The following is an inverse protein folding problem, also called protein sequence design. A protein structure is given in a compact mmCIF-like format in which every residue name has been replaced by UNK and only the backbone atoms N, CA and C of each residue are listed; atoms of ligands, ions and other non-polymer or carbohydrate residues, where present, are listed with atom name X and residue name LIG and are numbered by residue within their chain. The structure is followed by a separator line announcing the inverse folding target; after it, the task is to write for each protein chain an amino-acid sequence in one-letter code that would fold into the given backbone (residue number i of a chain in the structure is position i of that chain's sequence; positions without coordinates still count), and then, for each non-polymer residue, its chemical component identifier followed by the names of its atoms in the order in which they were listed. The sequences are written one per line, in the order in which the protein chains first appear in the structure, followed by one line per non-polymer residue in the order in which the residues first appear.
data_IF_627763809977
#
_entry.id   IF_627763809977
#
_cell.length_a   1.000
_cell.length_b   1.000
_cell.length_c   1.000
_cell.angle_alpha   90.00
_cell.angle_beta   90.00
_cell.angle_gamma   90.00
#
_symmetry.space_group_name_H-M   'P 1'
#
loop_
_entity.id
_entity.type
_entity.pdbx_description
1 polymer ?
#
# COMPACT_ATOMS: atom_id res chain seq x y z
N UNK A 1 -3.72 20.12 0.25
CA UNK A 1 -3.79 18.85 0.90
C UNK A 1 -3.20 17.46 -0.14
N UNK A 2 -2.46 17.24 0.37
CA UNK A 2 -2.17 15.66 -0.53
C UNK A 2 -2.41 14.44 0.29
N UNK A 3 -2.67 13.61 -0.19
CA UNK A 3 -2.96 12.37 0.09
C UNK A 3 -2.17 11.12 -0.28
N UNK A 4 -1.68 10.37 0.28
CA UNK A 4 -1.27 8.71 -0.40
C UNK A 4 -2.27 8.26 -0.18
N UNK A 5 -2.47 6.72 -0.57
CA UNK A 5 -3.41 6.16 -0.63
C UNK A 5 -2.23 4.37 -1.03
N UNK A 6 -2.44 3.59 0.06
CA UNK A 6 -0.83 3.25 0.23
C UNK A 6 -1.67 1.32 0.61
N UNK A 7 -2.13 0.57 -1.06
CA UNK A 7 -2.96 -0.50 -0.63
C UNK A 7 -1.42 -1.86 -0.24
N UNK A 8 -2.04 -2.66 0.94
CA UNK A 8 -1.41 -3.40 1.29
C UNK A 8 -1.47 -5.51 0.30
N UNK A 9 -3.01 -5.57 0.65
CA UNK A 9 -3.94 -6.95 0.38
C UNK A 9 -4.36 -6.84 -1.02
N UNK A 10 -4.78 -5.47 -1.64
CA UNK A 10 -4.59 -5.64 -3.43
C UNK A 10 -4.16 -6.50 -4.06
N UNK A 11 -3.04 -6.18 -3.80
CA UNK A 11 -1.85 -7.33 -4.40
C UNK A 11 -1.82 -8.72 -4.09
N UNK A 12 -2.53 -8.92 -2.81
CA UNK A 12 -2.38 -10.31 -2.11
C UNK A 12 -3.92 -10.85 -2.78
N UNK A 13 -5.09 -10.61 -2.92
CA UNK A 13 -6.34 -10.27 -3.40
C UNK A 13 -5.66 -10.70 -5.07
N UNK A 14 -5.39 -10.04 -5.47
CA UNK A 14 -4.47 -10.87 -6.81
C UNK A 14 -3.86 -12.21 -7.21
N UNK A 15 -3.17 -12.25 -5.92
CA UNK A 15 -2.79 -13.51 -5.39
C UNK A 15 -3.49 -14.87 -5.00
N UNK A 16 -4.19 -14.19 -4.15
CA UNK A 16 -5.55 -15.25 -3.79
C UNK A 16 -6.60 -15.25 -4.87
N UNK A 17 -7.17 -14.56 -5.79
CA UNK A 17 -7.85 -15.24 -6.86
C UNK A 17 -7.43 -15.80 -8.01
N UNK A 18 -5.77 -16.32 -7.80
CA UNK A 18 -5.36 -17.60 -8.12
C UNK A 18 -5.97 -18.74 -8.11
N UNK A 19 -6.69 -19.46 -7.37
CA UNK A 19 -7.89 -20.45 -7.21
C UNK A 19 -9.18 -20.37 -8.07
N UNK A 20 -8.85 -18.97 -9.18
CA UNK A 20 -10.45 -18.63 -9.98
C UNK A 20 -9.93 -19.97 -11.38
N UNK A 21 -9.02 -20.56 -11.59
CA UNK A 21 -8.98 -22.01 -12.22
C UNK A 21 -9.72 -23.29 -11.58
N UNK A 22 -10.14 -23.00 -10.41
CA UNK A 22 -10.59 -24.01 -9.36
C UNK A 22 -11.68 -23.14 -9.19
N UNK A 23 -12.75 -23.00 -10.20
CA UNK A 23 -14.14 -22.76 -9.48
C UNK A 23 -14.76 -23.72 -9.31
N UNK A 24 -15.04 -23.95 -7.82
CA UNK A 24 -15.94 -24.48 -7.70
C UNK A 24 -17.11 -23.16 -6.95
N UNK A 25 -17.80 -23.36 -8.06
CA UNK A 25 -18.83 -22.31 -7.62
C UNK A 25 -19.80 -22.93 -6.80
N UNK A 26 -20.34 -22.26 -5.33
CA UNK A 26 -20.75 -22.92 -4.61
C UNK A 26 -22.55 -23.60 -5.43
N UNK A 27 -22.41 -23.37 -6.43
CA UNK A 27 -23.39 -24.88 -7.29
C UNK A 27 -22.84 -26.09 -7.96
N UNK A 28 -21.48 -25.65 -8.10
CA UNK A 28 -20.93 -27.18 -7.99
C UNK A 28 -20.70 -28.11 -6.95
N UNK A 29 -20.30 -27.21 -5.86
CA UNK A 29 -20.71 -28.31 -4.53
C UNK A 29 -22.24 -28.49 -3.81
N UNK A 30 -23.00 -28.25 -4.56
CA UNK A 30 -24.59 -28.65 -5.02
C UNK A 30 -24.76 -29.02 -5.74
N UNK A 31 -24.73 -28.81 -6.90
CA UNK A 31 -24.92 -29.99 -8.39
C UNK A 31 -24.84 -31.33 -7.89
N UNK A 32 -23.75 -31.60 -7.57
CA UNK A 32 -23.73 -33.18 -6.90
C UNK A 32 -24.70 -33.76 -6.56
N UNK A 33 -25.72 -32.97 -6.18
CA UNK A 33 -27.28 -33.88 -4.71
C UNK A 33 -28.19 -33.65 -5.78
N UNK A 34 -28.07 -32.72 -7.18
CA UNK A 34 -29.70 -32.67 -7.56
C UNK A 34 -29.70 -33.46 -8.66
N UNK A 35 -30.37 -34.80 -8.27
CA UNK A 35 -31.08 -35.83 -9.03
C UNK A 35 -32.50 -36.21 -8.19
N UNK A 36 -33.28 -35.93 -8.27
CA UNK A 36 -34.48 -36.55 -7.89
C UNK A 36 -34.70 -35.41 -6.76
N UNK A 37 -36.00 -35.19 -7.06
CA UNK A 37 -37.10 -34.29 -5.88
C UNK A 37 -38.11 -35.11 -4.75
N UNK A 38 -37.77 -34.38 -2.93
CA UNK A 38 -39.16 -34.30 -2.70
C UNK A 38 -38.72 -33.32 -1.28
N UNK A 39 -40.06 -32.49 -0.98
CA UNK A 39 -39.87 -31.69 -0.06
C UNK A 39 -39.59 -32.28 1.26
N UNK A 40 -38.19 -32.10 1.71
CA UNK A 40 -38.07 -31.96 3.78
C UNK A 40 -36.84 -31.09 3.75
N UNK A 41 -36.61 -30.79 5.03
CA UNK A 41 -35.60 -29.94 5.31
C UNK A 41 -34.14 -30.18 4.87
N UNK A 42 -33.46 -29.70 3.90
CA UNK A 42 -31.79 -29.92 4.17
C UNK A 42 -31.49 -29.97 5.11
N UNK A 43 -30.81 -31.15 5.48
CA UNK A 43 -29.07 -31.11 6.39
C UNK A 43 -28.57 -31.18 4.88
N UNK A 44 -27.14 -29.99 5.28
CA UNK A 44 -26.10 -29.84 4.04
C UNK A 44 -24.95 -31.42 5.48
N UNK A 45 -24.80 -32.47 4.43
CA UNK A 45 -23.53 -33.13 4.80
C UNK A 45 -22.36 -32.83 4.16
N UNK A 46 -21.71 -31.59 4.88
CA UNK A 46 -20.10 -31.53 4.13
C UNK A 46 -19.52 -32.48 4.39
N UNK A 47 -18.74 -33.63 3.41
CA UNK A 47 -17.31 -34.09 4.07
C UNK A 47 -16.59 -33.96 4.50
N UNK A 48 -16.08 -34.86 5.69
CA UNK A 48 -15.12 -34.51 6.96
C UNK A 48 -13.73 -34.05 5.94
N UNK A 49 -13.36 -34.63 4.87
CA UNK A 49 -12.33 -33.94 3.55
C UNK A 49 -12.71 -32.18 3.49
N UNK A 50 -14.32 -32.14 3.07
CA UNK A 50 -14.81 -30.21 2.89
C UNK A 50 -14.17 -29.39 3.84
N UNK A 51 -14.62 -30.16 4.97
CA UNK A 51 -14.60 -29.32 6.62
C UNK A 51 -13.04 -29.21 6.45
N UNK A 52 -11.95 -30.38 6.65
CA UNK A 52 -10.75 -29.67 6.89
C UNK A 52 -10.10 -29.33 6.29
N UNK A 53 -10.43 -29.17 4.55
CA UNK A 53 -9.80 -28.35 3.33
C UNK A 53 -10.06 -26.51 3.82
N UNK A 54 -11.50 -26.38 4.17
CA UNK A 54 -12.07 -24.98 4.26
C UNK A 54 -11.26 -24.40 5.95
N UNK A 55 -10.95 -25.40 7.07
CA UNK A 55 -10.48 -24.97 7.94
C UNK A 55 -9.00 -24.87 7.85
N UNK A 56 -8.66 -25.78 7.11
CA UNK A 56 -7.35 -25.71 6.78
C UNK A 56 -6.83 -23.69 6.25
N UNK A 57 -7.61 -23.63 5.28
CA UNK A 57 -7.41 -22.46 4.32
C UNK A 57 -7.91 -21.33 5.04
N UNK A 58 -8.58 -21.22 6.50
CA UNK A 58 -8.99 -20.51 7.27
C UNK A 58 -7.84 -20.15 8.50
N UNK A 59 -7.62 -21.05 8.50
CA UNK A 59 -6.42 -20.82 9.62
C UNK A 59 -4.92 -20.66 8.35
N UNK A 60 -4.70 -20.90 7.27
CA UNK A 60 -3.76 -20.20 7.09
C UNK A 60 -4.06 -18.40 6.42
N UNK A 61 -5.31 -18.39 5.93
CA UNK A 61 -5.54 -17.07 6.39
C UNK A 61 -5.72 -15.75 6.99
N UNK A 62 -6.43 -16.89 8.59
CA UNK A 62 -6.21 -16.37 9.93
C UNK A 62 -4.24 -15.90 10.25
N UNK A 63 -3.59 -17.22 10.14
CA UNK A 63 -1.62 -16.61 10.04
C UNK A 63 -1.56 -15.85 9.40
N UNK A 64 -1.78 -15.45 8.04
CA UNK A 64 -1.53 -14.53 7.55
C UNK A 64 -2.18 -13.05 7.51
N UNK A 65 -3.36 -12.73 8.00
CA UNK A 65 -3.84 -11.87 8.96
C UNK A 65 -3.11 -11.33 10.30
N UNK A 66 -2.93 -12.43 10.66
CA UNK A 66 -1.77 -12.05 12.09
C UNK A 66 -0.45 -11.49 11.54
N UNK A 67 -0.02 -11.93 10.98
CA UNK A 67 1.16 -11.87 10.39
C UNK A 67 0.92 -9.89 9.87
N UNK A 68 0.30 -9.65 8.94
CA UNK A 68 0.00 -8.32 8.67
C UNK A 68 -0.64 -7.45 9.75
N UNK A 69 -1.54 -8.49 10.97
CA UNK A 69 -1.60 -7.46 12.24
C UNK A 69 -0.45 -7.41 12.89
N UNK A 70 0.62 -8.58 12.86
CA UNK A 70 2.02 -8.14 13.62
C UNK A 70 2.33 -6.89 12.87
N UNK A 71 2.81 -6.89 11.72
CA UNK A 71 2.88 -5.95 10.72
C UNK A 71 2.46 -4.65 10.84
N UNK A 72 0.94 -4.26 11.19
CA UNK A 72 0.39 -3.33 11.16
C UNK A 72 0.37 -2.74 12.55
N UNK A 73 0.47 -3.92 13.37
CA UNK A 73 0.87 -3.17 14.93
C UNK A 73 2.42 -3.58 15.23
N UNK A 74 3.28 -3.72 14.87
CA UNK A 74 4.70 -2.94 14.09
C UNK A 74 4.36 -1.38 13.56
N UNK A 75 3.98 -1.44 12.28
CA UNK A 75 3.65 -0.15 11.70
C UNK A 75 3.21 0.90 12.63
N UNK A 76 2.04 0.31 13.61
CA UNK A 76 1.18 1.09 14.06
C UNK A 76 1.93 1.28 15.81
N UNK A 77 3.12 0.79 15.81
CA UNK A 77 4.10 0.85 16.96
C UNK A 77 4.80 2.12 15.88
N UNK A 78 5.45 1.78 14.52
CA UNK A 78 6.13 2.91 14.16
C UNK A 78 5.15 4.07 13.66
N UNK A 79 3.41 4.05 13.71
CA UNK A 79 3.23 5.19 13.02
C UNK A 79 2.38 5.95 14.47
N UNK A 80 2.51 5.02 15.68
CA UNK A 80 2.76 5.89 16.72
C UNK A 80 4.00 6.55 17.39
N UNK A 81 5.17 5.69 16.69
CA UNK A 81 6.42 6.53 16.37
C UNK A 81 6.49 7.99 15.46
N UNK A 82 5.40 7.89 14.81
CA UNK A 82 5.52 9.01 13.72
C UNK A 82 4.16 10.00 14.35
N UNK A 83 3.60 9.86 15.14
CA UNK A 83 2.57 10.35 15.65
C UNK A 83 3.19 11.20 17.01
N UNK A 84 4.56 10.54 17.50
CA UNK A 84 5.78 11.13 18.04
C UNK A 84 6.85 11.82 17.22
N UNK A 85 6.61 12.00 15.92
CA UNK A 85 7.03 13.11 14.99
C UNK A 85 6.31 14.25 14.67
N UNK A 86 4.96 14.27 15.39
CA UNK A 86 4.48 15.46 16.31
C UNK A 86 5.01 16.04 17.30
N UNK A 87 6.51 15.94 17.13
CA UNK A 87 7.02 16.63 17.78
C UNK A 87 7.56 17.38 17.28
N UNK A 88 7.39 18.93 17.88
CA UNK A 88 8.25 20.06 16.95
C UNK A 88 9.65 19.63 16.79
N UNK A 89 10.26 19.78 15.79
CA UNK A 89 12.03 20.00 15.24
C UNK A 89 12.01 20.73 16.77
N UNK A 90 13.71 20.76 16.52
CA UNK A 90 14.27 21.94 17.22
C UNK A 90 13.87 23.49 16.34
N UNK A 91 13.27 23.53 15.46
CA UNK A 91 13.06 24.78 15.10
C UNK A 91 11.09 25.43 15.01
N UNK A 92 10.86 24.10 15.43
CA UNK A 92 9.27 24.49 15.63
C UNK A 92 7.87 24.20 14.22
N UNK A 93 9.31 23.60 13.22
CA UNK A 93 8.18 22.91 11.33
C UNK A 93 7.82 21.67 12.34
N UNK A 94 6.58 21.76 12.66
CA UNK A 94 5.87 20.39 12.61
C UNK A 94 5.51 20.11 11.24
N UNK A 95 6.24 18.60 10.63
CA UNK A 95 6.11 18.05 9.72
C UNK A 95 4.50 17.02 9.96
N UNK A 96 2.91 17.74 10.27
CA UNK A 96 2.22 17.07 10.38
C UNK A 96 1.83 16.14 9.30
N UNK A 97 1.94 14.99 9.11
CA UNK A 97 0.72 14.34 8.68
C UNK A 97 0.12 13.48 9.23
N UNK A 98 -1.52 13.54 9.17
CA UNK A 98 -2.45 12.36 9.23
C UNK A 98 -2.41 11.24 9.09
N UNK A 99 -2.21 10.21 9.59
CA UNK A 99 -2.10 8.62 9.17
C UNK A 99 -4.03 8.23 9.53
N UNK A 100 -4.30 7.59 8.21
CA UNK A 100 -5.29 6.21 9.12
C UNK A 100 -5.48 4.88 8.38
N UNK A 101 -5.23 4.09 8.94
CA UNK A 101 -5.43 2.91 8.85
C UNK A 101 -6.38 1.48 8.99
N UNK A 102 -6.22 0.97 7.80
CA UNK A 102 -7.29 -0.28 7.51
C UNK A 102 -6.31 -1.52 8.12
N UNK A 103 -7.67 -2.11 7.70
CA UNK A 103 -6.80 -3.81 7.87
C UNK A 103 -6.33 -4.15 6.23
N UNK A 104 -6.03 -3.55 5.49
CA UNK A 104 -5.76 -3.66 3.92
C UNK A 104 -4.77 -2.51 3.28
N UNK A 105 -4.71 -1.26 4.26
CA UNK A 105 -4.56 0.25 3.59
C UNK A 105 -3.99 0.95 4.41
N UNK A 106 -3.65 1.68 4.04
CA UNK A 106 -2.82 3.18 4.72
C UNK A 106 -2.99 4.06 3.82
N UNK A 107 -3.76 5.26 4.62
CA UNK A 107 -4.26 7.26 4.13
C UNK A 107 -2.87 7.89 4.97
N UNK A 108 -2.33 8.75 4.16
CA UNK A 108 -1.10 9.45 4.42
C UNK A 108 -2.09 10.90 4.05
N UNK A 109 -2.14 12.09 4.84
CA UNK A 109 -1.94 12.88 4.53
C UNK A 109 -1.74 14.37 4.97
N UNK A 110 -1.31 15.22 4.47
CA UNK A 110 0.08 16.45 5.00
C UNK A 110 -0.63 17.56 3.84
N UNK A 111 0.02 18.92 4.36
CA UNK A 111 -0.40 20.39 3.88
C UNK A 111 0.61 20.19 2.66
N UNK A 112 1.76 19.71 2.50
CA UNK A 112 2.98 19.46 1.44
C UNK A 112 3.08 18.39 0.80
N UNK A 113 3.85 18.45 -0.56
CA UNK A 113 3.68 17.26 -0.96
C UNK A 113 4.84 16.10 -0.75
N UNK A 114 5.93 16.98 -0.50
CA UNK A 114 7.34 16.05 0.07
C UNK A 114 6.89 14.98 0.79
N UNK A 115 6.65 15.66 2.01
CA UNK A 115 6.53 14.71 3.63
C UNK A 115 5.31 13.51 3.11
N UNK A 116 4.80 13.72 2.39
CA UNK A 116 3.54 12.30 1.91
C UNK A 116 4.53 11.75 0.59
N UNK A 117 4.91 12.44 0.18
CA UNK A 117 6.49 11.39 -0.75
C UNK A 117 6.64 10.40 0.29
N UNK A 118 7.74 11.42 1.30
CA UNK A 118 8.59 10.48 2.11
C UNK A 118 8.08 9.63 2.67
N UNK A 119 6.99 10.08 3.36
CA UNK A 119 6.08 8.91 4.50
C UNK A 119 5.66 7.65 3.64
N UNK A 120 4.99 7.71 2.46
CA UNK A 120 5.02 6.97 1.70
C UNK A 120 5.75 6.12 0.41
N UNK A 121 7.05 6.73 0.33
CA UNK A 121 7.98 5.93 0.14
C UNK A 121 8.49 5.23 0.99
N UNK A 122 8.63 5.96 2.00
CA UNK A 122 9.42 5.24 3.15
C UNK A 122 8.79 3.59 3.72
N UNK A 123 7.32 4.05 3.41
CA UNK A 123 6.46 2.92 3.84
C UNK A 123 6.64 1.74 3.02
N UNK A 124 6.26 2.17 1.57
CA UNK A 124 6.52 0.63 0.58
C UNK A 124 8.05 0.27 0.16
N UNK A 125 8.96 1.06 0.76
CA UNK A 125 10.45 0.39 0.79
C UNK A 125 10.76 -1.01 1.91
N UNK A 126 9.51 0.03 3.17
CA UNK A 126 9.73 -1.14 4.03
C UNK A 126 8.89 -2.19 3.99
N UNK A 127 8.36 -2.00 4.14
CA UNK A 127 6.79 -2.85 3.32
C UNK A 127 7.76 -4.71 2.37
N UNK A 128 8.18 -3.92 1.41
CA UNK A 128 8.72 -4.75 0.42
C UNK A 128 10.15 -5.55 1.12
N UNK A 129 11.03 -4.92 2.22
CA UNK A 129 11.78 -5.41 2.68
C UNK A 129 11.66 -6.30 3.83
N UNK A 130 10.02 -6.15 4.42
CA UNK A 130 9.78 -7.11 5.07
C UNK A 130 9.14 -8.13 4.24
N UNK A 131 9.24 -8.46 3.03
CA UNK A 131 8.50 -9.10 1.99
C UNK A 131 6.97 -8.89 1.56
N UNK A 132 6.58 -7.81 1.91
CA UNK A 132 5.14 -7.84 1.81
C UNK A 132 5.04 -6.58 0.64
N UNK A 133 4.43 -7.25 -0.44
CA UNK A 133 4.38 -6.21 -1.73
C UNK A 133 2.84 -5.54 -1.48
N UNK A 134 3.54 -4.23 -1.77
CA UNK A 134 1.98 -3.13 -1.65
C UNK A 134 3.12 -2.07 -2.73
N UNK A 135 1.23 -1.08 -3.28
CA UNK A 135 1.66 0.01 -4.05
C UNK A 135 0.77 0.97 -3.52
N UNK A 136 1.11 2.30 -4.10
CA UNK A 136 0.65 3.54 -3.47
C UNK A 136 0.21 4.66 -4.67
N UNK A 137 -0.58 5.68 -4.47
CA UNK A 137 -0.33 6.76 -5.16
C UNK A 137 -0.62 7.84 -4.45
N UNK A 138 -0.25 8.83 -4.75
CA UNK A 138 -0.14 10.26 -4.13
C UNK A 138 -1.68 11.42 -5.18
N UNK A 139 -2.30 12.13 -4.37
CA UNK A 139 -3.16 13.09 -4.74
C UNK A 139 -3.25 14.22 -4.41
N UNK A 140 -3.21 15.28 -5.10
CA UNK A 140 -3.72 16.69 -4.75
C UNK A 140 -5.47 16.62 -4.40
N UNK A 141 -6.35 17.07 -3.36
CA UNK A 141 -7.35 17.33 -2.91
C UNK A 141 -7.85 17.75 -1.61
N UNK A 142 -9.22 17.20 -1.38
CA UNK A 142 -9.58 17.47 -0.08
C UNK A 142 -10.00 16.36 1.17
N UNK A 143 -9.24 16.50 2.04
CA UNK A 143 -9.36 15.73 3.06
C UNK A 143 -10.12 15.80 4.52
N UNK A 144 -10.86 14.89 5.14
CA UNK A 144 -11.29 15.51 6.27
C UNK A 144 -11.59 13.87 6.99
N UNK A 145 -10.99 14.11 8.32
CA UNK A 145 -11.31 13.13 9.22
C UNK A 145 -12.87 13.36 10.02
N UNK A 146 -13.56 12.53 10.38
CA UNK A 146 -14.68 13.16 11.02
C UNK A 146 -14.43 12.02 12.60
N UNK A 147 -14.43 12.78 13.25
CA UNK A 147 -14.43 12.52 15.13
C UNK A 147 -16.08 12.76 15.33
N UNK A 148 -16.60 11.46 16.20
CA UNK A 148 -17.97 11.41 17.09
C UNK A 148 -17.25 11.49 18.18
N UNK A 149 -17.78 12.21 19.33
CA UNK A 149 -17.65 11.88 20.57
C UNK A 149 -19.00 11.65 21.23
N UNK A 150 -18.43 10.11 21.29
CA UNK A 150 -19.51 9.21 21.89
C UNK A 150 -19.49 9.31 23.73
N UNK A 151 -20.42 10.52 24.23
CA UNK A 151 -21.06 9.85 25.73
C UNK A 151 -21.65 8.58 26.26
N UNK A 152 -21.02 8.40 26.80
CA UNK A 152 -21.15 6.96 27.66
C UNK A 152 -22.19 7.45 29.09
N UNK A 153 -23.36 6.31 29.12
CA UNK A 153 -24.34 6.76 30.29
C UNK A 153 -23.71 7.37 31.85
N UNK A 154 -22.29 6.64 32.19
CA UNK A 154 -21.66 7.07 32.96
C UNK A 154 -20.69 8.30 33.41
N UNK A 155 -20.52 9.36 32.24
CA UNK A 155 -19.92 10.18 32.99
C UNK A 155 -18.58 9.81 31.59
N UNK A 156 -18.27 8.65 31.40
CA UNK A 156 -17.04 8.86 30.54
C UNK A 156 -17.51 8.93 29.22
N UNK A 157 -16.64 9.49 28.46
CA UNK A 157 -16.56 10.03 26.74
C UNK A 157 -15.48 9.42 25.89
N UNK A 158 -16.28 8.50 24.82
CA UNK A 158 -14.88 7.79 24.12
C UNK A 158 -14.91 9.11 22.68
N UNK A 159 -14.24 9.09 22.30
CA UNK A 159 -13.87 9.61 20.60
C UNK A 159 -13.86 8.60 20.03
N UNK A 160 -14.50 8.56 18.61
CA UNK A 160 -14.43 7.73 17.73
C UNK A 160 -14.28 8.37 16.29
N UNK A 161 -12.94 8.05 15.94
CA UNK A 161 -12.74 8.66 14.76
C UNK A 161 -12.48 7.18 13.65
N UNK A 162 -13.29 8.06 12.80
CA UNK A 162 -13.59 7.35 11.52
C UNK A 162 -14.76 8.16 10.57
N UNK A 163 -15.38 7.48 8.91
CA UNK A 163 -14.19 7.56 8.10
C UNK A 163 -13.09 8.88 7.95
N UNK A 164 -12.57 8.73 6.33
CA UNK A 164 -12.49 10.07 5.65
C UNK A 164 -13.07 10.64 4.47
N UNK A 165 -12.70 11.82 3.72
CA UNK A 165 -13.66 11.85 3.12
C UNK A 165 -12.79 12.66 2.41
N UNK A 166 -12.87 12.95 0.69
CA UNK A 166 -12.05 14.08 -0.05
C UNK A 166 -12.26 13.28 -1.30
N UNK A 167 -11.77 14.52 -2.34
CA UNK A 167 -11.42 14.29 -3.74
C UNK A 167 -9.69 13.49 -3.78
N UNK A 168 -9.39 14.11 -2.52
CA UNK A 168 -7.73 13.75 -2.54
C UNK A 168 -7.78 12.14 -2.32
N UNK A 169 -8.47 11.89 -1.39
CA UNK A 169 -8.98 10.19 -1.18
C UNK A 169 -9.47 9.47 -2.27
N UNK A 170 -10.24 9.81 -3.20
CA UNK A 170 -10.66 9.77 -4.45
C UNK A 170 -9.58 9.16 -5.51
N UNK A 171 -8.92 10.10 -5.32
CA UNK A 171 -7.94 10.59 -6.76
C UNK A 171 -6.98 9.48 -6.75
N UNK A 172 -6.00 9.34 -5.08
CA UNK A 172 -5.28 8.75 -4.86
C UNK A 172 -5.86 6.97 -4.89
N UNK A 173 -6.66 6.67 -4.68
CA UNK A 173 -7.47 5.34 -4.53
C UNK A 173 -7.51 4.93 -5.64
N UNK A 174 -8.34 6.05 -7.01
CA UNK A 174 -8.56 5.17 -8.47
C UNK A 174 -6.80 5.92 -9.29
N UNK A 175 -5.71 5.99 -8.86
CA UNK A 175 -4.96 6.19 -9.56
C UNK A 175 -3.96 5.27 -8.92
N UNK A 176 -4.22 4.33 -7.81
CA UNK A 176 -3.09 3.47 -7.63
C UNK A 176 -4.20 1.97 -8.46
N UNK A 177 -5.68 2.05 -8.33
CA UNK A 177 -6.40 1.03 -8.53
C UNK A 177 -6.25 1.28 -10.54
N UNK A 178 -6.18 1.73 -10.99
CA UNK A 178 -6.18 1.63 -12.27
C UNK A 178 -4.91 1.97 -13.33
N UNK A 179 -4.02 2.25 -12.55
CA UNK A 179 -2.66 2.93 -12.69
C UNK A 179 -1.34 1.60 -13.10
N UNK A 180 -0.35 2.14 -13.62
CA UNK A 180 0.48 0.88 -14.18
C UNK A 180 0.88 -0.01 -13.01
N UNK A 181 0.91 -1.76 -13.12
CA UNK A 181 1.05 -2.11 -12.20
C UNK A 181 2.65 -2.15 -11.73
N UNK A 182 2.34 -3.28 -10.37
CA UNK A 182 3.80 -3.77 -9.86
C UNK A 182 3.68 -2.49 -8.69
N UNK A 183 4.64 -3.14 -7.52
CA UNK A 183 5.09 -2.40 -6.18
C UNK A 183 5.63 -1.29 -6.54
N UNK A 184 5.03 0.61 -6.65
CA UNK A 184 5.50 1.44 -7.26
C UNK A 184 4.72 2.64 -6.58
N UNK A 185 4.98 3.79 -6.01
CA UNK A 185 4.43 4.88 -5.59
C UNK A 185 4.00 5.62 -6.50
N UNK A 186 2.99 5.90 -7.17
CA UNK A 186 2.28 6.89 -8.73
C UNK A 186 1.90 8.25 -7.86
N UNK A 187 2.23 9.38 -8.77
CA UNK A 187 1.75 10.35 -8.78
C UNK A 187 0.10 10.63 -10.02
N UNK A 188 -0.89 10.95 -9.38
CA UNK A 188 -1.73 11.48 -9.88
C UNK A 188 -1.63 12.72 -10.04
N UNK A 189 -1.80 13.30 -11.02
CA UNK A 189 -1.76 14.98 -12.39
C UNK A 189 -2.48 16.16 -11.33
N UNK A 190 -2.97 15.58 -10.49
CA UNK A 190 -3.70 16.39 -9.23
C UNK A 190 -2.20 17.14 -8.99
N UNK A 191 -1.24 16.53 -8.44
CA UNK A 191 -0.14 17.03 -8.01
C UNK A 191 0.89 18.23 -9.13
N UNK A 192 0.68 17.98 -10.73
CA UNK A 192 1.33 18.54 -11.24
C UNK A 192 2.17 20.03 -11.08
N UNK A 193 1.50 20.83 -10.70
CA UNK A 193 2.10 21.99 -10.49
C UNK A 193 3.37 21.95 -9.49
N UNK A 194 3.12 21.34 -8.28
CA UNK A 194 3.87 21.23 -7.61
C UNK A 194 5.08 20.16 -7.88
N UNK A 195 4.62 19.40 -7.92
CA UNK A 195 5.58 18.23 -9.09
C UNK A 195 7.22 18.95 -9.48
N UNK A 196 6.60 19.96 -10.44
CA UNK A 196 8.01 20.82 -10.90
C UNK A 196 8.73 21.35 -10.10
N UNK A 197 7.87 21.87 -8.91
CA UNK A 197 9.04 22.32 -8.07
C UNK A 197 9.98 21.15 -7.12
N UNK A 198 9.65 19.94 -7.41
CA UNK A 198 10.34 18.98 -6.68
C UNK A 198 11.68 18.81 -7.58
N UNK A 199 12.88 18.32 -6.88
CA UNK A 199 14.17 17.44 -7.96
C UNK A 199 13.49 16.37 -8.50
N UNK A 200 14.02 16.47 -10.64
CA UNK A 200 14.37 15.67 -11.17
C UNK A 200 14.07 14.64 -11.00
N UNK A 201 15.16 14.17 -9.71
CA UNK A 201 15.43 13.01 -9.26
C UNK A 201 14.68 11.98 -8.72
N UNK A 202 13.82 13.09 -7.81
CA UNK A 202 12.48 12.30 -6.74
C UNK A 202 11.47 11.43 -7.60
N UNK A 203 11.03 12.25 -8.37
CA UNK A 203 10.27 11.83 -9.45
C UNK A 203 10.07 11.24 -10.69
N UNK A 204 10.23 10.29 -11.34
CA UNK A 204 10.64 9.31 -12.80
C UNK A 204 9.03 9.46 -13.74
N UNK A 205 9.77 9.98 -14.60
CA UNK A 205 8.18 9.93 -16.16
C UNK A 205 8.43 8.27 -16.15
N UNK A 206 6.83 8.12 -16.27
CA UNK A 206 6.20 6.91 -16.98
C UNK A 206 7.01 6.60 -18.19
N UNK A 207 6.91 5.53 -19.21
CA UNK A 207 6.79 5.35 -20.10
C UNK A 207 5.88 5.80 -20.62
N UNK A 208 5.85 6.02 -22.27
CA UNK A 208 4.70 6.50 -22.81
C UNK A 208 3.39 5.62 -22.73
N UNK A 209 3.69 4.28 -23.35
CA UNK A 209 2.43 3.42 -22.35
C UNK A 209 1.82 3.08 -21.63
N UNK A 210 2.80 3.80 -20.22
CA UNK A 210 2.38 3.62 -19.18
C UNK A 210 1.18 5.25 -18.71
N UNK A 211 1.65 6.18 -18.95
CA UNK A 211 1.13 7.23 -19.18
C UNK A 211 -0.14 6.99 -19.23
N UNK A 212 -0.67 8.20 -18.67
CA UNK A 212 -2.97 8.55 -18.90
C UNK A 212 -3.10 10.33 -18.58
N UNK A 213 -4.51 10.32 -19.65
CA UNK A 213 -4.76 11.42 -18.41
C UNK A 213 -4.98 12.09 -17.41
N UNK A 214 -4.48 10.75 -16.32
CA UNK A 214 -4.62 10.77 -15.15
C UNK A 214 -3.09 10.75 -13.55
N UNK A 215 -2.40 10.26 -14.15
CA UNK A 215 -1.24 9.78 -13.78
C UNK A 215 0.25 9.84 -15.22
N UNK A 216 1.38 10.12 -14.30
CA UNK A 216 2.60 10.48 -15.48
C UNK A 216 4.03 10.56 -14.75
N UNK A 217 3.80 10.32 -13.43
CA UNK A 217 4.90 10.28 -13.10
C UNK A 217 5.09 9.46 -11.75
N UNK A 218 6.20 8.57 -11.20
CA UNK A 218 5.94 7.25 -9.73
C UNK A 218 7.29 8.32 -8.85
N UNK A 219 7.39 7.86 -8.00
CA UNK A 219 8.20 8.22 -7.01
C UNK A 219 9.73 7.26 -6.93
N UNK A 220 11.09 7.85 -7.15
CA UNK A 220 11.82 7.17 -7.10
C UNK A 220 12.13 6.40 -5.69
N UNK A 221 12.10 5.47 -5.86
CA UNK A 221 11.74 4.27 -4.10
C UNK A 221 13.45 3.89 -4.44
N UNK A 222 14.64 4.30 -4.70
CA UNK A 222 16.11 4.29 -4.21
C UNK A 222 16.48 5.15 -3.57
N UNK A 223 15.07 6.27 -2.86
CA UNK A 223 15.64 7.56 -1.95
C UNK A 223 15.49 7.07 -0.54
N UNK A 224 14.44 5.77 -0.51
CA UNK A 224 13.77 5.27 0.34
C UNK A 224 14.14 4.17 1.17
N UNK A 225 14.93 4.20 2.51
CA UNK A 225 15.54 2.75 3.20
C UNK A 225 16.09 3.54 3.98
N UNK A 226 15.44 2.43 5.10
CA UNK A 226 15.76 2.37 6.40
C UNK A 226 16.78 3.28 7.31
N UNK A 227 18.02 4.07 6.80
CA UNK A 227 19.13 4.29 7.48
C UNK A 227 19.93 4.86 6.16
N UNK A 228 19.86 4.91 4.85
CA UNK A 228 20.61 5.44 3.69
C UNK A 228 20.75 4.12 3.01
N UNK A 229 20.70 2.98 2.99
CA UNK A 229 21.47 1.63 2.79
C UNK A 229 20.47 0.97 1.76
N UNK A 230 18.54 1.14 1.61
CA UNK A 230 18.20 0.38 0.81
C UNK A 230 18.89 1.18 -0.84
N UNK A 231 19.37 0.57 -1.15
CA UNK A 231 19.94 0.86 -2.66
C UNK A 231 18.54 0.11 -3.26
N UNK A 232 18.34 0.80 -4.53
CA UNK A 232 17.16 0.35 -5.38
C UNK A 232 17.61 -1.47 -5.73
N UNK A 233 18.57 -1.56 -5.67
CA UNK A 233 19.33 -3.21 -5.70
C UNK A 233 18.67 -4.31 -5.13
N UNK A 234 19.00 -3.51 -3.53
CA UNK A 234 17.65 -4.55 -2.62
C UNK A 234 16.34 -4.36 -2.83
N UNK A 235 16.03 -3.51 -3.04
CA UNK A 235 14.38 -3.38 -3.36
C UNK A 235 13.90 -4.65 -4.87
N UNK A 236 14.93 -4.41 -5.78
CA UNK A 236 15.04 -5.59 -6.72
C UNK A 236 15.06 -6.82 -6.68
N UNK A 237 16.05 -6.86 -5.50
CA UNK A 237 16.59 -8.47 -4.83
C UNK A 237 15.40 -8.80 -4.39
N UNK A 238 14.48 -8.52 -3.75
CA UNK A 238 13.59 -8.88 -2.80
C UNK A 238 12.29 -9.24 -3.23
N UNK A 239 11.86 -8.05 -4.77
CA UNK A 239 10.82 -8.43 -5.59
C UNK A 239 10.95 -9.25 -6.31
N UNK A 240 12.66 -9.64 -7.13
CA UNK A 240 12.80 -11.30 -7.31
C UNK A 240 12.72 -12.19 -6.80
N UNK A 241 12.89 -11.85 -5.44
CA UNK A 241 12.66 -13.11 -4.54
C UNK A 241 11.41 -13.66 -4.58
N UNK A 242 10.52 -12.71 -4.07
CA UNK A 242 8.78 -12.96 -4.22
C UNK A 242 8.70 -13.30 -5.68
N UNK A 243 8.76 -12.69 -6.63
CA UNK A 243 8.38 -12.94 -7.82
C UNK A 243 8.55 -14.47 -8.39
N UNK A 244 9.56 -15.24 -7.57
CA UNK A 244 9.92 -16.73 -7.62
C UNK A 244 9.10 -17.56 -6.75
N UNK A 245 8.31 -16.48 -6.20
CA UNK A 245 7.10 -17.51 -5.32
C UNK A 245 5.88 -17.57 -5.75
N UNK A 246 5.63 -16.43 -6.99
CA UNK A 246 4.23 -16.71 -7.41
C UNK A 246 4.69 -17.20 -8.73
N UNK A 247 2.88 -17.55 -9.11
CA UNK A 247 2.08 -18.32 -10.31
C UNK A 247 3.03 -16.84 -11.25
N UNK A 248 3.28 -17.64 -12.81
CA UNK A 248 3.99 -16.85 -14.07
C UNK A 248 2.81 -15.69 -14.27
N UNK A 249 1.51 -15.74 -14.21
CA UNK A 249 0.56 -15.06 -14.71
C UNK A 249 0.53 -13.27 -13.65
N UNK A 250 0.91 -13.70 -12.42
CA UNK A 250 0.86 -12.68 -11.74
C UNK A 250 2.47 -12.64 -11.59
N UNK A 251 3.62 -12.94 -11.65
CA UNK A 251 4.55 -12.54 -11.78
C UNK A 251 4.52 -11.62 -13.64
N UNK A 252 4.32 -11.87 -14.44
CA UNK A 252 3.89 -11.27 -15.59
C UNK A 252 3.13 -10.24 -15.10
N UNK A 253 1.60 -10.30 -14.67
CA UNK A 253 1.22 -8.69 -14.33
C UNK A 253 1.60 -7.63 -12.99
N UNK A 254 2.61 -8.25 -12.48
CA UNK A 254 2.83 -7.60 -11.04
C UNK A 254 4.45 -6.81 -10.57
N UNK A 255 4.96 -8.49 -10.70
CA UNK A 255 6.27 -8.40 -10.84
C UNK A 255 7.00 -7.95 -11.86
N UNK A 256 7.37 -8.24 -13.12
CA UNK A 256 8.07 -8.04 -14.69
C UNK A 256 7.74 -6.27 -14.42
N UNK A 257 6.70 -5.42 -14.34
CA UNK A 257 6.49 -4.57 -14.23
C UNK A 257 7.35 -3.71 -13.18
N UNK A 258 7.30 -4.40 -11.79
CA UNK A 258 8.19 -3.58 -10.74
C UNK A 258 9.50 -3.92 -11.46
N UNK A 259 9.99 -4.60 -11.73
CA UNK A 259 11.55 -5.12 -12.19
C UNK A 259 11.78 -4.25 -13.39
N UNK A 260 10.90 -3.92 -13.96
CA UNK A 260 11.07 -2.89 -15.29
C UNK A 260 11.36 -1.42 -14.44
N UNK A 261 10.05 -1.30 -13.60
CA UNK A 261 10.01 -0.05 -12.65
C UNK A 261 11.81 0.55 -12.20
N UNK A 262 11.68 -0.60 -11.17
CA UNK A 262 13.43 -0.33 -10.46
C UNK A 262 14.68 -0.33 -11.60
N UNK A 263 14.57 -0.76 -12.19
CA UNK A 263 15.54 -1.28 -13.27
C UNK A 263 15.92 0.50 -14.02
N UNK A 264 14.72 0.93 -14.43
CA UNK A 264 14.52 2.66 -14.46
C UNK A 264 14.47 3.57 -13.44
N UNK A 265 14.63 3.08 -12.61
CA UNK A 265 14.94 4.28 -11.12
C UNK A 265 16.93 3.63 -10.92
N UNK A 266 17.49 2.45 -11.20
CA UNK A 266 18.58 2.10 -11.19
C UNK A 266 19.30 3.01 -12.47
N UNK A 267 19.26 3.27 -12.85
CA UNK A 267 19.62 3.89 -14.46
C UNK A 267 19.42 5.59 -14.32
N UNK A 268 18.56 5.80 -13.18
CA UNK A 268 18.50 7.27 -13.15
C UNK A 268 19.92 8.10 -12.12
N UNK A 269 20.80 8.22 -13.45
CA UNK A 269 22.34 8.80 -13.14
C UNK A 269 22.42 9.30 -11.47
N UNK A 270 23.79 8.15 -12.00
CA UNK A 270 24.66 8.10 -10.38
C UNK A 270 25.69 9.07 -10.25
N UNK A 271 25.35 9.72 -11.67
CA UNK A 271 26.74 11.06 -11.94
C UNK A 271 26.55 12.35 -11.60
N UNK A 272 25.05 12.85 -10.62
CA UNK A 272 25.22 13.40 -9.88
C UNK A 272 25.11 13.15 -8.94
N UNK A 273 26.38 12.95 -7.90
CA UNK A 273 27.13 12.65 -7.04
C UNK A 273 26.35 13.07 -5.54
N UNK A 274 25.36 12.73 -4.68
CA UNK A 274 24.66 13.20 -3.59
C UNK A 274 25.23 13.97 -3.02
N UNK A 275 24.92 15.13 -3.31
CA UNK A 275 25.72 16.18 -2.19
C UNK A 275 25.02 16.36 -1.12
N UNK A 276 23.71 16.04 -0.91
CA UNK A 276 23.15 15.92 0.75
C UNK A 276 23.39 14.38 1.00
N UNK A 277 24.50 15.11 1.91
CA UNK A 277 24.39 14.15 3.45
C UNK A 277 22.97 14.14 4.28
N UNK A 278 22.78 13.33 4.84
CA UNK A 278 21.80 13.44 5.81
C UNK A 278 22.11 14.40 7.05
N UNK A 279 23.13 14.37 7.27
CA UNK A 279 24.55 15.72 8.04
C UNK A 279 23.80 16.80 7.90
N UNK A 280 23.31 17.43 6.39
CA UNK A 280 23.47 19.04 5.61
C UNK A 280 21.83 19.31 6.13
N UNK A 281 21.03 18.32 6.96
CA UNK A 281 19.71 18.61 7.73
C UNK A 281 19.86 18.95 9.13
N UNK A 282 21.22 18.22 9.67
CA UNK A 282 21.26 18.55 11.12
C UNK A 282 22.28 19.59 11.43
N UNK A 283 23.22 20.23 10.80
CA UNK A 283 24.43 20.48 10.70
C UNK A 283 24.07 22.13 10.32
N UNK A 284 23.34 22.71 9.58
CA UNK A 284 22.77 24.08 9.36
C UNK A 284 21.43 24.33 10.35
N UNK A 285 20.89 23.94 11.14
CA UNK A 285 19.31 23.55 11.63
C UNK A 285 19.35 23.63 13.04
#
# INVERSE_FOLDING_TARGET
MYVAFVDLLGFSSAVESLSEADDVSFADLVSETTSLGSKTPYSYHLSSSSVRNLYDMYTEFQRECEKAAWVLSEYHSHVRFSQKMSAPDAQGDNFSYKAVVFSDSIFLAASSLEPVIDAAGELIANLLLKKIPSRGSIAKGSFRTFEWNLKTGQGASFTACAPFLGSGVIRAYHTESKGPRGIRLLINKSCWQDVQALDSWALLSLSPDEMSEHWGHEVNLDLYGLSGNANITLLQMMAEELSNLVPDNIKARHYDPTLSAYSRMAAVDRDQPRQFTRSDWRDEF
#
